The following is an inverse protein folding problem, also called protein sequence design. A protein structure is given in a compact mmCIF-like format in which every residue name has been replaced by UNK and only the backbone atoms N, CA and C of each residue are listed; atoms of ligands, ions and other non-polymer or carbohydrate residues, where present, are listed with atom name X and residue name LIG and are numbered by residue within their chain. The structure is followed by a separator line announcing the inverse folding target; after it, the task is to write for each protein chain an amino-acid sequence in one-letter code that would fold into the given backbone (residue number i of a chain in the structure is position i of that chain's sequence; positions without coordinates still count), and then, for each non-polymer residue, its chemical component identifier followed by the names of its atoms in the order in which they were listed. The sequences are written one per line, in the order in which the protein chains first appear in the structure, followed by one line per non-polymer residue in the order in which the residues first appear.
data_IF_863848013839
#
_entry.id   IF_863848013839
#
_cell.length_a   1.000
_cell.length_b   1.000
_cell.length_c   1.000
_cell.angle_alpha   90.00
_cell.angle_beta   90.00
_cell.angle_gamma   90.00
#
_symmetry.space_group_name_H-M   'P 1'
#
loop_
_entity.id
_entity.type
_entity.pdbx_description
1 polymer ?
#
# COMPACT_ATOMS: atom_id res chain seq x y z
N UNK A 1 -3.98 -19.13 -16.48
CA UNK A 1 -2.86 -18.24 -15.98
C UNK A 1 -1.99 -19.37 -15.60
N UNK A 2 -0.70 -19.62 -15.78
CA UNK A 2 0.19 -20.15 -15.00
C UNK A 2 0.60 -19.62 -13.96
N UNK A 3 0.39 -20.22 -12.98
CA UNK A 3 1.09 -20.26 -11.99
C UNK A 3 2.50 -19.82 -11.79
N UNK A 4 2.93 -18.79 -11.54
CA UNK A 4 4.49 -18.33 -11.07
C UNK A 4 4.88 -18.38 -9.64
N UNK A 5 5.84 -19.33 -9.65
CA UNK A 5 5.88 -19.33 -7.81
C UNK A 5 6.89 -18.71 -7.61
N UNK A 6 6.86 -17.54 -7.04
CA UNK A 6 7.59 -16.63 -6.43
C UNK A 6 8.56 -16.97 -5.39
N UNK A 7 9.40 -16.79 -5.64
CA UNK A 7 10.51 -17.51 -4.30
C UNK A 7 10.94 -15.75 -4.22
N UNK A 8 11.30 -15.60 -2.84
CA UNK A 8 11.61 -14.29 -1.95
C UNK A 8 13.46 -14.56 -2.06
N UNK A 9 13.81 -14.27 -2.46
CA UNK A 9 15.37 -13.99 -2.34
C UNK A 9 16.26 -13.94 -1.18
N UNK A 10 17.28 -14.23 -0.90
CA UNK A 10 18.40 -13.99 0.32
C UNK A 10 18.34 -12.47 -0.14
N UNK A 11 18.39 -11.19 1.12
CA UNK A 11 18.59 -9.93 0.62
C UNK A 11 17.49 -8.77 0.10
N UNK A 12 16.24 -9.85 -0.16
CA UNK A 12 15.16 -8.75 -0.52
C UNK A 12 14.88 -8.12 0.52
N UNK A 13 14.49 -8.69 1.92
CA UNK A 13 14.01 -7.83 2.72
C UNK A 13 14.99 -6.25 3.29
N UNK A 14 16.10 -5.86 2.58
CA UNK A 14 17.15 -5.07 2.85
C UNK A 14 16.40 -4.75 1.35
N UNK A 15 16.60 -4.63 0.37
CA UNK A 15 15.88 -4.54 -0.77
C UNK A 15 14.47 -3.00 -0.27
N UNK A 16 13.40 -4.15 0.10
CA UNK A 16 11.69 -3.78 0.32
C UNK A 16 12.32 -2.96 1.13
N UNK A 17 13.29 -2.50 2.09
CA UNK A 17 12.91 -1.75 3.46
C UNK A 17 13.65 0.05 2.48
N UNK A 18 14.75 -0.01 2.42
CA UNK A 18 15.48 0.93 1.80
C UNK A 18 14.57 1.50 0.77
N UNK A 19 14.08 0.73 -0.42
CA UNK A 19 12.86 1.20 -1.20
C UNK A 19 11.79 1.97 -0.60
N UNK A 20 11.12 1.25 0.66
CA UNK A 20 10.30 1.89 1.58
C UNK A 20 10.36 3.75 2.17
N UNK A 21 12.13 3.67 2.57
CA UNK A 21 12.08 4.47 2.68
C UNK A 21 12.44 6.17 1.70
N UNK A 22 12.35 5.90 0.55
CA UNK A 22 12.46 6.73 -0.44
C UNK A 22 10.80 7.07 -1.46
N UNK A 23 10.08 6.00 -0.93
CA UNK A 23 8.38 6.40 -1.40
C UNK A 23 8.03 7.10 -0.19
N UNK A 24 7.16 8.23 -1.11
CA UNK A 24 5.67 8.53 -0.30
C UNK A 24 5.34 7.65 0.08
N UNK A 25 4.34 8.35 1.52
CA UNK A 25 3.48 7.47 2.07
C UNK A 25 1.72 6.81 0.96
N UNK A 26 2.17 7.42 -0.22
CA UNK A 26 0.91 6.37 -1.18
C UNK A 26 1.73 5.56 -1.55
N UNK A 27 3.11 5.82 -2.15
CA UNK A 27 3.61 4.90 -3.04
C UNK A 27 4.07 3.72 -2.18
N UNK A 28 4.30 3.81 -0.94
CA UNK A 28 4.75 3.09 -0.06
C UNK A 28 3.35 2.08 0.51
N UNK A 29 2.04 2.61 0.16
CA UNK A 29 0.76 2.01 0.64
C UNK A 29 0.83 0.78 -1.00
N UNK A 30 0.81 1.47 -1.91
CA UNK A 30 0.70 0.58 -2.91
C UNK A 30 2.04 -0.31 -2.86
N UNK A 31 2.96 -0.46 -2.80
CA UNK A 31 4.12 -1.24 -3.26
C UNK A 31 3.86 -2.34 -1.99
N UNK A 32 3.87 -1.78 -0.35
CA UNK A 32 3.55 -2.64 0.51
C UNK A 32 2.20 -3.80 -0.04
N UNK A 33 0.87 -3.21 -0.45
CA UNK A 33 0.01 -3.71 -1.34
C UNK A 33 0.37 -5.07 -2.01
N UNK A 34 0.61 -4.87 -3.21
CA UNK A 34 1.20 -5.40 -3.75
C UNK A 34 2.58 -6.67 -3.46
N UNK A 35 3.30 -6.09 -2.67
CA UNK A 35 4.23 -7.36 -1.90
C UNK A 35 3.45 -8.23 -1.32
N UNK A 36 2.56 -8.20 -0.47
CA UNK A 36 1.41 -8.92 0.40
C UNK A 36 0.67 -10.24 -0.68
N UNK A 37 0.79 -9.06 -2.07
CA UNK A 37 0.00 -10.18 -2.72
C UNK A 37 0.37 -10.97 -3.29
N UNK A 38 2.02 -10.61 -3.75
CA UNK A 38 2.87 -11.30 -4.45
C UNK A 38 3.58 -13.08 -3.29
N UNK A 39 3.55 -11.84 -2.20
CA UNK A 39 3.93 -13.16 -1.08
C UNK A 39 2.94 -14.63 -0.49
N UNK A 40 1.28 -13.84 -0.86
CA UNK A 40 0.15 -14.49 -0.60
C UNK A 40 0.11 -15.01 0.71
N UNK A 41 -0.32 -15.82 1.46
CA UNK A 41 -0.25 -16.24 2.53
C UNK A 41 0.57 -15.48 3.58
N UNK A 42 0.21 -14.88 4.85
CA UNK A 42 1.41 -14.39 5.79
C UNK A 42 1.57 -13.28 5.11
N UNK A 43 1.87 -12.81 4.04
CA UNK A 43 2.63 -11.42 3.17
C UNK A 43 2.17 -10.56 4.17
N UNK A 44 1.21 -10.16 4.14
CA UNK A 44 0.67 -8.89 5.39
C UNK A 44 1.93 -8.86 6.25
N UNK A 45 1.99 -10.26 6.77
CA UNK A 45 2.94 -9.79 8.11
C UNK A 45 4.21 -10.06 7.89
N UNK A 46 4.71 -10.45 7.27
CA UNK A 46 6.23 -10.75 6.79
C UNK A 46 6.13 -9.17 5.59
N UNK A 47 5.64 -8.23 5.24
CA UNK A 47 5.39 -6.44 4.47
C UNK A 47 5.63 -5.89 6.15
N UNK A 48 5.24 -6.07 7.12
CA UNK A 48 5.38 -4.94 8.68
C UNK A 48 6.09 -5.41 9.07
N UNK A 49 6.63 -6.60 8.98
CA UNK A 49 7.84 -6.73 9.73
C UNK A 49 9.30 -5.97 8.80
N UNK A 50 9.03 -5.99 7.59
CA UNK A 50 10.54 -5.49 6.68
C UNK A 50 10.68 -4.11 6.97
N UNK A 51 8.56 -3.42 6.68
CA UNK A 51 8.86 -2.14 6.50
C UNK A 51 8.42 -1.33 7.49
N UNK A 52 8.15 -1.91 8.97
CA UNK A 52 7.72 -1.26 9.88
C UNK A 52 6.43 -0.69 9.65
N UNK A 53 5.60 -0.84 8.74
CA UNK A 53 4.19 -0.45 8.15
C UNK A 53 3.09 -0.94 8.99
N UNK A 54 2.22 -0.08 9.23
CA UNK A 54 0.54 -0.74 9.84
C UNK A 54 0.22 -1.55 9.11
N UNK A 55 -0.21 -2.53 9.57
CA UNK A 55 -0.94 -4.04 8.71
C UNK A 55 -2.09 -3.46 8.01
N UNK A 56 -2.90 -2.57 8.72
CA UNK A 56 -3.91 -2.08 8.30
C UNK A 56 -3.43 -1.42 6.82
N UNK A 57 -2.30 -0.46 6.90
CA UNK A 57 -2.13 0.46 5.41
C UNK A 57 -2.20 -0.75 4.53
N UNK A 58 -0.94 -1.74 4.62
CA UNK A 58 -0.75 -2.51 3.88
C UNK A 58 -2.12 -3.54 3.01
N UNK A 59 -3.03 -3.91 3.88
CA UNK A 59 -4.14 -4.06 3.64
C UNK A 59 -5.46 -3.25 2.78
N UNK A 60 -5.30 -1.79 3.21
CA UNK A 60 -5.77 -1.41 2.41
C UNK A 60 -4.94 -0.82 0.96
N UNK A 61 -3.51 -0.95 0.89
CA UNK A 61 -2.92 -0.72 -0.52
C UNK A 61 -3.28 -2.13 -1.30
N UNK A 62 -3.55 -3.27 -0.74
CA UNK A 62 -4.51 -4.23 -1.71
C UNK A 62 -5.71 -3.77 -2.02
N UNK A 63 -6.57 -3.21 -1.13
CA UNK A 63 -8.03 -2.90 -1.42
C UNK A 63 -8.10 -1.66 -2.48
N UNK A 64 -7.07 -0.49 -2.55
CA UNK A 64 -6.49 0.21 -3.28
C UNK A 64 -6.12 -0.57 -4.74
N UNK A 65 -5.58 -1.24 -5.17
CA UNK A 65 -4.89 -2.26 -5.90
C UNK A 65 -6.52 -2.67 -6.53
N UNK A 66 -6.69 -3.03 -6.12
CA UNK A 66 -8.10 -4.55 -6.36
C UNK A 66 -8.76 -3.64 -6.89
N UNK A 67 -9.43 -2.37 -6.33
CA UNK A 67 -10.26 -1.63 -6.94
C UNK A 67 -9.62 -0.51 -8.28
N UNK A 68 -8.60 -0.84 -8.47
CA UNK A 68 -8.01 -0.24 -9.61
C UNK A 68 -7.68 0.94 -9.41
N UNK A 69 -6.98 1.71 -8.19
CA UNK A 69 -6.65 2.54 -7.22
C UNK A 69 -7.37 3.80 -8.18
N UNK A 70 -8.65 3.49 -7.59
CA UNK A 70 -10.02 4.47 -8.06
C UNK A 70 -10.13 6.15 -7.02
N UNK A 71 -9.56 5.57 -6.03
CA UNK A 71 -9.25 6.38 -5.08
C UNK A 71 -8.35 7.27 -4.87
N UNK A 72 -7.11 6.80 -5.54
CA UNK A 72 -5.59 6.91 -5.89
C UNK A 72 -5.01 7.89 -7.02
N UNK A 73 -6.08 9.32 -7.09
CA UNK A 73 -5.59 9.67 -8.42
C UNK A 73 -4.42 9.67 -8.50
N UNK A 74 -3.97 9.91 -9.99
CA UNK A 74 -2.23 10.67 -10.07
C UNK A 74 -2.05 11.93 -9.73
N UNK A 75 -0.55 12.19 -9.64
CA UNK A 75 -0.21 13.61 -9.23
C UNK A 75 -1.06 14.36 -7.60
N UNK A 76 -1.62 12.86 -7.09
CA UNK A 76 -2.06 13.31 -5.45
C UNK A 76 -1.47 12.29 -4.26
N UNK A 77 -1.05 12.93 -3.81
CA UNK A 77 -0.64 12.12 -2.30
C UNK A 77 -1.31 11.51 -1.15
N UNK A 78 -2.21 12.53 -1.16
CA UNK A 78 -3.32 12.63 -0.32
C UNK A 78 -5.14 12.13 -0.75
N UNK A 79 -5.85 11.34 -0.34
CA UNK A 79 -7.13 11.48 -0.92
C UNK A 79 -7.72 13.04 -0.56
N UNK A 80 -8.57 13.08 -1.52
CA UNK A 80 -9.65 14.71 -1.15
C UNK A 80 -10.04 14.07 0.02
N UNK A 81 -9.52 15.68 0.76
CA UNK A 81 -9.87 15.83 2.16
C UNK A 81 -11.69 16.06 2.01
N UNK A 82 -12.15 16.50 3.40
CA UNK A 82 -13.56 16.27 3.60
C UNK A 82 -14.42 17.67 2.95
N UNK A 83 -13.43 18.42 2.16
CA UNK A 83 -13.48 19.87 1.75
C UNK A 83 -13.17 20.60 3.27
N UNK A 84 -13.71 22.08 3.44
CA UNK A 84 -13.82 23.21 4.20
C UNK A 84 -15.76 22.76 4.94
N UNK A 85 -16.09 22.31 5.98
CA UNK A 85 -17.16 22.50 6.59
C UNK A 85 -17.96 23.80 6.18
N UNK A 86 -19.35 23.44 5.52
CA UNK A 86 -20.00 24.69 5.04
C UNK A 86 -20.60 25.34 6.26
N UNK A 87 -20.49 26.90 6.38
CA UNK A 87 -20.55 27.87 7.17
C UNK A 87 -22.54 27.66 7.77
N UNK A 88 -22.92 27.49 6.70
CA UNK A 88 -24.37 27.27 7.19
C UNK A 88 -24.43 26.06 7.87
N UNK A 89 -25.77 25.63 8.79
CA UNK A 89 -26.54 24.65 9.02
C UNK A 89 -27.03 23.99 8.03
N UNK A 90 -27.22 23.11 7.44
CA UNK A 90 -28.80 22.63 6.57
C UNK A 90 -29.41 22.35 7.33
N UNK A 91 -30.35 23.76 6.92
CA UNK A 91 -32.13 23.48 7.78
C UNK A 91 -32.93 22.12 7.28
#
# INVERSE_FOLDING_TARGET
MAAVEVVVAEGVEGHVKLLCEHLDEKHRRLVAGLLSEVVGYGGTKWVATVTGLDPKTIRQGRLDLQQGLADCPRGRVRRVGGGRRPLKKAI
#
